data_IF_646100717053
#
_entry.id   IF_646100717053
#
_cell.length_a   1.000
_cell.length_b   1.000
_cell.length_c   1.000
_cell.angle_alpha   90.00
_cell.angle_beta   90.00
_cell.angle_gamma   90.00
#
_symmetry.space_group_name_H-M   'P 1'
#
loop_
_entity.id
_entity.type
_entity.pdbx_description
1 polymer ?
#
# COMPACT_ATOMS: atom_id res chain seq x y z
N UNK A 1 -32.99 -8.13 -18.49
CA UNK A 1 -32.27 -8.36 -17.46
C UNK A 1 -30.83 -7.73 -17.72
N UNK A 2 -30.71 -6.61 -17.41
CA UNK A 2 -30.21 -5.60 -17.01
C UNK A 2 -29.11 -5.67 -16.48
N UNK A 3 -27.75 -6.14 -16.18
CA UNK A 3 -26.92 -6.14 -15.19
C UNK A 3 -26.69 -4.76 -14.74
N UNK A 4 -27.39 -4.82 -13.54
CA UNK A 4 -26.76 -4.03 -12.33
C UNK A 4 -25.66 -4.30 -12.11
N UNK A 5 -24.60 -3.68 -12.32
CA UNK A 5 -23.34 -3.63 -11.39
C UNK A 5 -23.18 -2.97 -10.47
N UNK A 6 -23.68 -4.18 -9.39
CA UNK A 6 -24.09 -3.07 -7.72
C UNK A 6 -22.52 -3.16 -8.04
N UNK A 7 -21.98 -2.45 -8.43
CA UNK A 7 -21.09 -1.02 -7.75
C UNK A 7 -20.54 -1.81 -6.49
N UNK A 8 -19.51 -2.81 -5.90
CA UNK A 8 -19.41 -3.11 -5.13
C UNK A 8 -18.92 -2.06 -3.96
N UNK A 9 -19.94 -1.63 -3.39
CA UNK A 9 -19.64 -0.34 -2.65
C UNK A 9 -20.18 -1.17 -1.16
N UNK A 10 -18.89 -1.54 -0.30
CA UNK A 10 -18.41 -2.26 0.70
C UNK A 10 -18.86 -1.51 1.67
N UNK A 11 -19.56 -1.16 2.63
CA UNK A 11 -19.73 -0.80 4.14
C UNK A 11 -17.95 -0.55 4.87
N UNK A 12 -17.75 0.49 4.44
CA UNK A 12 -15.84 0.31 5.40
C UNK A 12 -16.39 1.09 6.87
N UNK A 13 -16.20 -0.08 7.43
CA UNK A 13 -15.82 0.60 8.81
C UNK A 13 -14.52 0.40 9.19
N UNK A 14 -14.15 1.80 10.08
CA UNK A 14 -12.79 2.52 10.96
C UNK A 14 -12.12 1.11 11.31
N UNK A 15 -11.87 0.43 11.39
CA UNK A 15 -11.40 -1.21 11.80
C UNK A 15 -11.11 -1.77 10.74
N UNK A 16 -11.99 -1.75 9.51
CA UNK A 16 -11.36 -2.44 8.01
C UNK A 16 -10.38 -2.01 7.42
N UNK A 17 -10.14 -0.15 7.75
CA UNK A 17 -9.11 0.88 7.49
C UNK A 17 -7.92 0.27 8.07
N UNK A 18 -8.15 0.03 9.37
CA UNK A 18 -6.63 -0.09 10.27
C UNK A 18 -6.06 -1.21 10.29
N UNK A 19 -6.96 -2.33 10.17
CA UNK A 19 -6.66 -3.85 10.12
C UNK A 19 -5.58 -3.87 9.05
N UNK A 20 -5.63 -3.77 7.79
CA UNK A 20 -4.65 -4.35 7.05
C UNK A 20 -2.91 -3.63 7.16
N UNK A 21 -2.50 -2.31 7.58
CA UNK A 21 -1.60 -1.86 8.25
C UNK A 21 -0.89 -2.46 9.15
N UNK A 22 -2.08 -2.80 10.47
CA UNK A 22 -1.61 -3.45 11.55
C UNK A 22 -1.18 -4.88 11.21
N UNK A 23 -1.87 -5.05 9.87
CA UNK A 23 -1.28 -6.91 9.67
C UNK A 23 0.22 -7.35 9.04
N UNK A 24 0.34 -5.84 8.26
CA UNK A 24 1.43 -5.63 7.30
C UNK A 24 2.35 -5.57 8.71
N UNK A 25 2.40 -4.71 9.56
CA UNK A 25 3.36 -4.50 10.51
C UNK A 25 4.08 -5.91 11.29
N UNK A 26 3.28 -6.47 11.28
CA UNK A 26 3.65 -8.37 11.68
C UNK A 26 4.57 -8.51 10.81
N UNK A 27 4.96 -8.60 9.93
CA UNK A 27 5.72 -8.35 8.86
C UNK A 27 7.23 -8.15 8.72
N UNK A 28 7.20 -7.17 9.57
CA UNK A 28 8.91 -6.35 10.30
C UNK A 28 9.32 -7.57 11.00
N UNK A 29 8.56 -8.72 11.30
CA UNK A 29 9.65 -9.87 11.79
C UNK A 29 10.67 -10.41 11.00
N UNK A 30 10.56 -10.39 9.74
CA UNK A 30 10.99 -10.49 8.50
C UNK A 30 12.73 -10.01 9.05
N UNK A 31 12.72 -8.71 9.61
CA UNK A 31 14.41 -8.37 9.33
C UNK A 31 14.93 -8.78 11.14
N UNK A 32 14.20 -9.31 11.27
CA UNK A 32 15.30 -10.39 12.34
C UNK A 32 16.12 -10.53 11.92
N UNK A 33 15.74 -11.73 10.84
CA UNK A 33 16.80 -12.85 10.15
C UNK A 33 17.81 -11.49 9.36
N UNK A 34 19.11 -11.81 9.61
CA UNK A 34 19.90 -10.89 8.76
C UNK A 34 19.91 -11.14 7.62
N UNK A 35 19.78 -11.93 7.03
CA UNK A 35 19.31 -12.29 5.03
C UNK A 35 18.84 -11.20 4.43
N UNK A 36 17.85 -10.47 5.35
CA UNK A 36 16.57 -9.77 4.99
C UNK A 36 16.88 -8.30 5.49
N UNK A 37 17.95 -7.66 6.31
CA UNK A 37 18.39 -7.02 6.69
C UNK A 37 19.01 -5.87 5.77
N UNK A 38 18.34 -4.46 5.59
CA UNK A 38 18.91 -3.41 4.63
C UNK A 38 19.27 -2.53 4.89
N UNK A 39 20.56 -1.64 4.17
CA UNK A 39 21.02 -0.10 4.76
C UNK A 39 19.81 0.75 5.60
N UNK A 40 19.85 1.23 6.38
CA UNK A 40 18.98 2.10 7.04
C UNK A 40 18.65 3.39 6.07
N UNK A 41 19.94 3.60 5.31
CA UNK A 41 19.54 4.90 4.51
C UNK A 41 18.82 4.21 3.23
N UNK A 42 18.80 2.68 2.68
CA UNK A 42 18.15 2.38 1.87
C UNK A 42 16.30 1.93 2.14
N UNK A 43 16.09 1.89 3.18
CA UNK A 43 14.94 1.48 4.20
C UNK A 43 14.33 2.69 4.25
N UNK A 44 14.76 4.34 4.53
CA UNK A 44 14.69 5.25 4.91
C UNK A 44 13.86 6.09 3.54
N UNK A 45 14.79 5.65 2.16
CA UNK A 45 14.51 6.05 1.14
C UNK A 45 13.26 5.38 0.73
N UNK A 46 13.23 3.75 0.84
CA UNK A 46 12.04 3.21 0.08
C UNK A 46 10.76 3.32 0.52
N UNK A 47 10.91 3.70 2.19
CA UNK A 47 9.64 4.23 2.59
C UNK A 47 9.36 5.72 2.40
N UNK A 48 10.05 6.04 2.03
CA UNK A 48 9.85 7.66 1.93
C UNK A 48 9.53 7.59 0.54
N UNK A 49 10.01 7.02 -0.40
CA UNK A 49 9.91 6.64 -2.08
C UNK A 49 8.50 5.93 -1.76
N UNK A 50 7.84 5.16 -0.97
CA UNK A 50 6.39 4.51 -1.53
C UNK A 50 5.43 5.91 -0.50
N UNK A 51 5.58 6.07 0.86
CA UNK A 51 4.56 7.16 0.92
C UNK A 51 4.34 8.14 0.39
N UNK A 52 5.10 8.80 -0.12
CA UNK A 52 5.22 10.03 -1.02
C UNK A 52 4.87 9.83 -2.52
N UNK A 53 5.49 9.04 -2.93
CA UNK A 53 5.51 9.24 -4.71
C UNK A 53 4.57 8.23 -4.92
N UNK A 54 4.98 6.54 -4.43
CA UNK A 54 3.36 5.31 -4.95
C UNK A 54 2.42 5.74 -4.35
N UNK A 55 2.27 6.56 -3.11
CA UNK A 55 1.00 6.59 -2.52
C UNK A 55 0.03 7.67 -2.89
N UNK A 56 0.96 8.60 -3.91
CA UNK A 56 -0.23 9.84 -4.92
C UNK A 56 -0.96 9.28 -5.89
N UNK A 57 -0.89 8.44 -6.43
CA UNK A 57 -1.58 7.93 -7.51
C UNK A 57 -2.89 7.42 -6.66
N UNK A 58 -2.67 6.63 -5.72
CA UNK A 58 -3.74 6.31 -4.83
C UNK A 58 -4.80 7.03 -3.77
N UNK A 59 -4.00 8.27 -3.04
CA UNK A 59 -4.73 9.03 -2.84
C UNK A 59 -5.63 10.06 -3.70
N UNK A 60 -5.38 9.81 -5.06
CA UNK A 60 -6.30 10.82 -6.51
C UNK A 60 -7.19 9.77 -6.86
N UNK A 61 -6.82 8.49 -6.79
CA UNK A 61 -8.06 7.89 -7.15
C UNK A 61 -8.90 6.91 -6.20
N UNK A 62 -9.23 7.09 -4.68
CA UNK A 62 -10.25 7.17 -3.93
C UNK A 62 -10.69 7.88 -3.40
N UNK A 63 -11.99 7.55 -4.33
CA UNK A 63 -12.64 8.48 -3.46
C UNK A 63 -13.82 7.77 -2.38
N UNK A 64 -14.44 8.64 -1.01
CA UNK A 64 -15.13 7.85 -0.14
C UNK A 64 -15.90 8.74 -0.72
N UNK A 65 -17.32 7.98 -0.88
CA UNK A 65 -19.15 8.29 -1.50
C UNK A 65 -19.54 8.09 -0.05
N UNK A 66 -20.34 9.13 0.30
CA UNK A 66 -21.23 9.10 1.40
C UNK A 66 -22.87 8.56 0.92
N UNK A 67 -23.33 7.62 0.99
CA UNK A 67 -24.71 6.68 0.84
C UNK A 67 -25.39 6.77 1.65
N UNK A 68 -26.48 8.09 2.00
CA UNK A 68 -27.35 7.93 3.06
C UNK A 68 -26.49 7.72 4.64
N UNK A 69 -26.43 6.58 5.60
CA UNK A 69 -25.62 6.56 6.69
C UNK A 69 -24.46 5.58 6.59
N UNK A 70 -24.29 4.91 5.75
CA UNK A 70 -23.16 4.80 5.25
C UNK A 70 -21.87 5.13 4.55
N UNK A 71 -20.76 5.27 5.05
CA UNK A 71 -19.79 5.83 4.30
C UNK A 71 -19.29 4.38 3.57
N UNK A 72 -19.46 4.44 1.76
CA UNK A 72 -19.22 3.50 0.91
C UNK A 72 -17.39 3.76 0.25
N UNK A 73 -16.96 2.56 -0.05
CA UNK A 73 -15.64 3.28 -0.73
C UNK A 73 -15.87 2.59 -2.21
N UNK A 74 -15.33 3.65 -2.78
CA UNK A 74 -15.34 3.49 -4.28
C UNK A 74 -13.62 2.78 -4.30
N UNK A 75 -13.69 1.37 -4.98
CA UNK A 75 -12.65 0.89 -4.76
C UNK A 75 -11.90 1.37 -5.90
N UNK A 76 -10.35 1.86 -5.65
CA UNK A 76 -9.50 1.96 -6.31
C UNK A 76 -8.71 1.43 -7.10
N UNK A 77 -8.18 1.28 -8.70
CA UNK A 77 -7.49 -0.06 -9.34
C UNK A 77 -6.35 0.62 -9.11
N UNK A 78 -5.47 1.47 -8.32
CA UNK A 78 -4.40 1.74 -7.50
C UNK A 78 -3.55 0.74 -6.98
N UNK A 79 -4.34 -0.77 -6.37
CA UNK A 79 -3.76 -2.03 -6.28
C UNK A 79 -2.47 -2.72 -7.16
N UNK A 80 -3.36 -2.71 -9.16
CA UNK A 80 -3.00 -2.58 -10.11
C UNK A 80 -1.83 -1.95 -10.28
N UNK A 81 -1.26 -0.59 -10.03
CA UNK A 81 -0.21 0.17 -10.52
C UNK A 81 0.64 -0.49 -9.23
N UNK A 82 0.53 -0.75 -8.47
CA UNK A 82 1.66 -1.29 -7.03
C UNK A 82 2.04 -2.26 -7.64
N UNK A 83 1.66 -3.27 -8.21
CA UNK A 83 1.89 -4.50 -8.90
C UNK A 83 2.49 -4.48 -10.08
N UNK A 84 2.06 -3.52 -10.88
CA UNK A 84 2.97 -2.97 -11.92
C UNK A 84 4.12 -2.55 -11.96
N UNK A 85 4.51 -1.74 -10.60
CA UNK A 85 5.68 -1.06 -10.12
C UNK A 85 6.78 -2.20 -9.60
N UNK A 86 6.23 -2.93 -9.18
CA UNK A 86 6.57 -4.17 -8.18
C UNK A 86 7.27 -5.22 -9.61
N UNK A 87 6.77 -5.12 -10.47
CA UNK A 87 6.83 -6.14 -11.82
C UNK A 87 8.03 -5.20 -12.57
N UNK A 88 7.87 -4.62 -12.48
CA UNK A 88 8.64 -3.22 -13.34
C UNK A 88 10.58 -3.54 -12.06
N UNK A 89 10.57 -3.33 -11.49
CA UNK A 89 11.25 -3.18 -10.01
C UNK A 89 12.06 -4.39 -10.26
N UNK A 90 11.40 -5.51 -10.08
CA UNK A 90 11.29 -6.64 -9.91
C UNK A 90 12.51 -6.95 -11.35
N UNK A 91 11.56 -6.84 -12.59
CA UNK A 91 12.70 -7.37 -14.06
C UNK A 91 13.83 -6.11 -14.33
N UNK A 92 13.75 -4.83 -13.86
CA UNK A 92 14.81 -4.10 -13.75
C UNK A 92 15.71 -4.57 -13.13
N UNK A 93 15.77 -5.03 -12.02
CA UNK A 93 16.84 -5.47 -10.25
C UNK A 93 17.47 -6.74 -11.03
N UNK A 94 17.13 -7.55 -11.88
CA UNK A 94 17.23 -8.42 -12.02
C UNK A 94 18.77 -8.55 -13.32
N UNK A 95 18.69 -7.57 -13.80
CA UNK A 95 19.86 -7.14 -14.64
C UNK A 95 20.96 -6.24 -14.15
N UNK A 96 20.85 -5.51 -13.34
CA UNK A 96 22.04 -4.73 -12.95
C UNK A 96 21.99 -4.72 -10.67
N UNK A 97 21.20 -5.07 -10.38
CA UNK A 97 21.68 -5.65 -9.11
C UNK A 97 21.76 -7.03 -8.19
N UNK A 98 21.82 -8.23 -9.15
CA UNK A 98 22.36 -9.35 -8.99
C UNK A 98 23.81 -10.00 -8.60
N UNK A 99 24.53 -8.69 -8.92
CA UNK A 99 25.85 -8.54 -8.04
C UNK A 99 26.10 -8.03 -6.58
N UNK A 100 25.13 -7.06 -6.43
CA UNK A 100 25.13 -6.45 -5.04
C UNK A 100 23.83 -6.39 -4.27
N UNK A 101 22.68 -7.37 -4.39
CA UNK A 101 21.74 -7.25 -3.70
C UNK A 101 21.26 -8.39 -3.91
N UNK A 102 20.78 -9.44 -2.05
CA UNK A 102 20.27 -10.82 -2.78
C UNK A 102 18.73 -10.22 -2.95
N UNK A 103 18.31 -11.66 -3.51
CA UNK A 103 16.90 -11.38 -3.55
C UNK A 103 16.31 -11.28 -2.44
N UNK A 104 16.62 -11.78 -1.08
CA UNK A 104 16.18 -11.57 0.16
C UNK A 104 15.95 -9.91 1.01
N UNK A 105 17.23 -9.32 0.37
CA UNK A 105 17.20 -7.53 0.44
C UNK A 105 16.16 -7.15 -0.12
N UNK A 106 16.28 -7.39 -1.57
CA UNK A 106 15.28 -6.88 -2.14
C UNK A 106 13.71 -6.76 -1.97
N UNK A 107 13.24 -8.14 -1.87
CA UNK A 107 12.21 -8.57 -0.70
C UNK A 107 12.21 -7.55 0.49
N UNK A 108 13.09 -7.46 0.90
CA UNK A 108 13.02 -6.44 2.20
C UNK A 108 12.54 -4.84 1.90
N UNK A 109 13.12 -4.16 1.03
CA UNK A 109 13.06 -3.31 0.67
C UNK A 109 11.78 -3.12 -0.32
N UNK A 110 11.48 -3.82 -0.69
CA UNK A 110 10.38 -3.85 -1.36
C UNK A 110 9.34 -4.00 -0.57
N UNK A 111 8.89 -4.55 0.60
CA UNK A 111 8.29 -4.83 1.62
C UNK A 111 8.05 -3.40 2.20
N UNK A 112 9.21 -2.25 2.87
CA UNK A 112 9.64 -1.40 3.72
C UNK A 112 8.55 -0.19 2.30
N UNK A 113 9.08 -0.28 0.97
CA UNK A 113 8.29 0.43 0.39
C UNK A 113 6.33 0.55 -0.07
N UNK A 114 6.32 -1.25 0.27
CA UNK A 114 4.88 -1.52 0.33
C UNK A 114 4.18 -0.77 1.42
N UNK A 115 4.62 -0.99 2.53
CA UNK A 115 4.51 -0.80 4.08
C UNK A 115 4.26 0.65 4.13
N UNK A 116 5.06 1.55 3.64
CA UNK A 116 4.90 3.03 3.42
C UNK A 116 3.45 3.63 2.91
N UNK A 117 3.72 2.99 1.65
CA UNK A 117 2.64 3.25 0.89
C UNK A 117 0.96 3.16 1.18
N UNK A 118 1.01 2.05 2.05
CA UNK A 118 -0.22 1.28 2.56
C UNK A 118 -0.26 2.38 3.91
N UNK A 119 0.45 3.00 4.16
CA UNK A 119 0.64 3.53 5.83
C UNK A 119 -0.09 4.31 5.36
N UNK A 120 0.33 5.14 4.41
CA UNK A 120 0.31 6.87 3.63
C UNK A 120 -1.84 6.70 3.61
N UNK A 121 -1.47 5.75 2.76
CA UNK A 121 -3.20 5.84 2.00
C UNK A 121 -4.11 5.50 3.45
N UNK A 122 -3.94 4.42 3.77
CA UNK A 122 -5.04 4.36 5.09
C UNK A 122 -5.05 5.11 6.16
N UNK A 123 -4.00 5.79 6.47
CA UNK A 123 -4.30 6.98 7.05
C UNK A 123 -4.83 8.22 6.50
N UNK A 124 -4.78 8.48 5.36
CA UNK A 124 -5.44 9.26 4.99
C UNK A 124 -7.14 8.92 4.64
N UNK A 125 -7.39 7.74 4.44
CA UNK A 125 -9.03 7.35 4.47
C UNK A 125 -9.42 7.07 5.40
N UNK A 126 -8.59 7.30 6.73
CA UNK A 126 -9.08 7.44 7.90
C UNK A 126 -9.61 8.59 8.61
N UNK A 127 -8.56 9.43 7.70
CA UNK A 127 -9.38 11.19 8.03
C UNK A 127 -10.51 11.30 7.50
N UNK A 128 -10.42 11.20 6.24
CA UNK A 128 -11.69 10.97 5.10
C UNK A 128 -13.00 10.50 5.90
N UNK A 129 -12.99 9.25 6.43
CA UNK A 129 -13.68 8.76 6.99
C UNK A 129 -14.26 9.37 8.68
N UNK A 130 -13.20 9.75 9.28
CA UNK A 130 -13.70 10.55 10.51
C UNK A 130 -14.47 11.99 9.93
N UNK A 131 -13.62 12.33 8.78
CA UNK A 131 -14.24 13.78 8.22
C UNK A 131 -15.66 13.78 7.78
N UNK A 132 -16.47 12.82 7.55
CA UNK A 132 -17.49 12.23 7.10
C UNK A 132 -18.57 11.68 8.24
N UNK A 133 -17.87 11.61 9.48
CA UNK A 133 -18.77 10.63 10.56
C UNK A 133 -19.01 11.76 11.41
N UNK A 134 -18.65 12.83 11.25
CA UNK A 134 -18.40 14.28 11.91
C UNK A 134 -19.31 14.88 11.67
#
# INVERSE_FOLDING_TARGET
MLWRVSETRSPISARKILIPPMGMATGFAMFLVPVFRVPWTWAVDAFLLGALVFAYPLLRTSRLVRDGDHVMLQRSNAFLAVLLVLAGVRIGARGYFDQILSVQQTAGLFFILAFGMILRWRTRMFRQYRALSS
#
